data_IF_444818047525
#
_entry.id   IF_444818047525
#
_cell.length_a   1.000
_cell.length_b   1.000
_cell.length_c   1.000
_cell.angle_alpha   90.00
_cell.angle_beta   90.00
_cell.angle_gamma   90.00
#
_symmetry.space_group_name_H-M   'P 1'
#
loop_
_entity.id
_entity.type
_entity.pdbx_description
1 polymer ?
#
# COMPACT_ATOMS: atom_id res chain seq x y z
N UNK A 1 -16.59 18.51 -25.68
CA UNK A 1 -16.74 19.00 -24.12
C UNK A 1 -15.23 18.92 -23.70
N UNK A 2 -15.31 20.09 -22.91
CA UNK A 2 -13.41 20.18 -22.68
C UNK A 2 -13.50 20.04 -21.22
N UNK A 3 -11.93 19.73 -21.15
CA UNK A 3 -11.64 19.32 -19.46
C UNK A 3 -10.61 19.84 -19.53
N UNK A 4 -10.45 20.79 -17.81
CA UNK A 4 -9.73 21.11 -17.24
C UNK A 4 -9.02 20.32 -16.13
N UNK A 5 -7.71 20.49 -15.75
CA UNK A 5 -7.50 19.92 -14.68
C UNK A 5 -5.77 20.75 -13.62
N UNK A 6 -6.34 21.02 -12.59
CA UNK A 6 -5.88 22.24 -11.93
C UNK A 6 -5.42 21.44 -10.79
N UNK A 7 -3.52 21.49 -10.43
CA UNK A 7 -3.39 21.27 -9.62
C UNK A 7 -2.65 22.01 -8.62
N UNK A 8 -3.52 21.59 -7.13
CA UNK A 8 -3.28 22.65 -6.07
C UNK A 8 -2.47 22.13 -5.64
N UNK A 9 -1.07 22.52 -4.53
CA UNK A 9 -0.60 22.62 -4.04
C UNK A 9 -0.91 22.39 -2.58
N UNK A 10 -2.08 22.97 -1.73
CA UNK A 10 -2.54 23.68 -0.60
C UNK A 10 -3.44 22.82 -0.47
N UNK A 11 -3.95 22.26 0.05
CA UNK A 11 -5.52 21.62 0.30
C UNK A 11 -6.21 21.85 0.75
N UNK A 12 -6.22 23.34 1.88
CA UNK A 12 -7.06 24.20 2.25
C UNK A 12 -7.80 25.16 1.15
N UNK A 13 -6.82 25.28 0.31
CA UNK A 13 -7.26 26.27 -0.90
C UNK A 13 -7.77 25.60 -2.10
N UNK A 14 -7.49 24.09 -2.16
CA UNK A 14 -8.09 23.14 -3.13
C UNK A 14 -9.39 22.55 -2.93
N UNK A 15 -9.68 22.85 -1.23
CA UNK A 15 -11.43 22.66 -1.07
C UNK A 15 -12.01 24.19 -1.27
N UNK A 16 -11.73 25.44 -1.14
CA UNK A 16 -12.28 26.70 -1.67
C UNK A 16 -12.39 26.98 -3.39
N UNK A 17 -11.49 26.35 -3.51
CA UNK A 17 -11.62 26.55 -5.63
C UNK A 17 -12.48 25.51 -5.69
N UNK A 18 -12.65 23.75 -5.31
CA UNK A 18 -13.90 23.64 -5.06
C UNK A 18 -15.33 23.91 -5.22
N UNK A 19 -15.01 24.67 -4.01
CA UNK A 19 -16.67 25.03 -3.66
C UNK A 19 -16.77 26.25 -4.52
N UNK A 20 -16.04 27.11 -5.27
CA UNK A 20 -16.12 27.97 -5.72
C UNK A 20 -16.62 27.53 -7.53
N UNK A 21 -16.16 26.23 -8.25
CA UNK A 21 -16.20 25.75 -9.02
C UNK A 21 -17.59 25.53 -9.24
N UNK A 22 -18.10 24.60 -8.14
CA UNK A 22 -19.69 23.89 -7.91
C UNK A 22 -20.47 25.12 -7.83
N UNK A 23 -20.45 26.59 -7.80
CA UNK A 23 -21.07 27.54 -7.94
C UNK A 23 -21.10 28.40 -9.49
N UNK A 24 -20.41 27.66 -10.03
CA UNK A 24 -20.57 28.01 -11.44
C UNK A 24 -21.55 26.78 -12.69
N UNK A 25 -22.52 27.51 -12.71
CA UNK A 25 -23.66 26.71 -13.59
C UNK A 25 -23.43 25.74 -14.81
N UNK A 26 -21.93 26.10 -15.30
CA UNK A 26 -21.58 25.24 -16.76
C UNK A 26 -20.78 23.61 -15.96
N UNK A 27 -20.09 24.17 -14.48
CA UNK A 27 -19.55 22.79 -14.26
C UNK A 27 -20.18 21.74 -13.83
N UNK A 28 -20.33 20.90 -14.71
CA UNK A 28 -20.59 19.42 -14.62
C UNK A 28 -20.60 18.53 -13.57
N UNK A 29 -19.37 18.36 -13.35
CA UNK A 29 -18.08 17.33 -12.10
C UNK A 29 -16.69 18.25 -11.75
N UNK A 30 -16.96 18.20 -10.14
CA UNK A 30 -15.76 18.73 -9.73
C UNK A 30 -14.96 17.38 -8.78
N UNK A 31 -14.15 16.56 -9.24
CA UNK A 31 -13.30 15.57 -8.78
C UNK A 31 -12.23 16.05 -7.61
N UNK A 32 -12.43 15.86 -6.31
CA UNK A 32 -11.02 16.22 -5.78
C UNK A 32 -10.24 14.40 -5.85
N UNK A 33 -9.39 14.09 -6.74
CA UNK A 33 -8.18 13.36 -5.93
C UNK A 33 -7.23 14.03 -5.16
N UNK A 34 -7.65 13.20 -3.90
CA UNK A 34 -6.02 13.36 -2.88
C UNK A 34 -5.33 12.12 -3.69
N UNK A 35 -4.48 12.26 -4.27
CA UNK A 35 -3.35 10.92 -4.60
C UNK A 35 -3.07 10.57 -3.15
N UNK A 36 -3.51 8.82 -2.80
CA UNK A 36 -3.41 8.51 -1.87
C UNK A 36 -2.64 7.22 -3.14
N UNK A 37 -1.30 7.20 -2.52
CA UNK A 37 -0.96 5.84 -3.40
C UNK A 37 -1.84 4.77 -2.85
N UNK A 38 -2.08 4.02 -3.80
CA UNK A 38 -2.84 2.71 -3.51
C UNK A 38 -1.95 2.09 -2.74
N UNK A 39 -2.35 1.83 -1.40
CA UNK A 39 -1.91 0.44 -0.14
C UNK A 39 -2.54 -0.60 -0.87
N UNK A 40 -1.66 -0.89 -1.47
CA UNK A 40 -1.60 -2.33 -2.35
C UNK A 40 -2.46 -3.08 -1.09
N UNK A 41 -3.21 -3.26 -0.87
CA UNK A 41 -4.39 -4.82 -0.03
C UNK A 41 -3.79 -5.92 -0.49
N UNK A 42 -2.87 -5.84 -1.63
CA UNK A 42 -2.30 -7.70 -2.39
C UNK A 42 -1.36 -7.86 -1.24
N UNK A 43 -1.27 -7.65 0.29
CA UNK A 43 -0.33 -8.25 0.82
C UNK A 43 -1.36 -9.88 0.16
N UNK A 44 -0.39 -10.14 -0.76
CA UNK A 44 -0.39 -11.75 -0.46
C UNK A 44 -0.63 -12.62 0.93
N UNK A 45 -1.34 -12.77 1.32
CA UNK A 45 -0.93 -13.71 2.88
C UNK A 45 0.32 -14.54 2.15
N UNK A 46 1.17 -14.48 2.46
CA UNK A 46 2.36 -15.20 1.96
C UNK A 46 2.00 -16.58 2.94
N UNK A 47 1.75 -17.47 2.00
CA UNK A 47 1.17 -19.04 2.81
C UNK A 47 2.08 -19.71 3.24
N UNK A 48 2.85 -19.66 5.20
CA UNK A 48 3.37 -19.78 5.82
C UNK A 48 3.90 -21.30 5.60
N UNK A 49 3.05 -22.47 5.17
CA UNK A 49 3.30 -23.31 4.51
C UNK A 49 3.79 -23.43 3.14
N UNK A 50 3.43 -22.50 2.28
CA UNK A 50 3.78 -22.72 0.75
C UNK A 50 5.58 -22.61 0.70
N UNK A 51 5.75 -21.96 1.67
CA UNK A 51 7.12 -21.34 2.32
C UNK A 51 8.22 -22.74 3.05
N UNK A 52 6.97 -23.64 3.29
CA UNK A 52 7.34 -24.70 4.52
C UNK A 52 8.08 -25.64 3.12
N UNK A 53 7.97 -25.76 1.41
CA UNK A 53 8.68 -26.64 0.62
C UNK A 53 10.18 -26.33 0.31
N UNK A 54 10.77 -25.10 0.90
CA UNK A 54 12.09 -24.64 1.29
C UNK A 54 13.08 -25.46 1.67
N UNK A 55 12.52 -25.98 3.01
CA UNK A 55 13.12 -26.83 3.77
C UNK A 55 12.78 -28.75 3.34
N UNK A 56 11.64 -28.84 2.41
CA UNK A 56 11.83 -30.29 2.40
C UNK A 56 12.83 -31.36 2.13
N UNK A 57 14.35 -30.46 1.52
CA UNK A 57 15.01 -31.57 1.03
C UNK A 57 16.22 -31.14 1.94
N UNK A 58 16.30 -30.47 3.02
CA UNK A 58 17.09 -30.09 4.20
C UNK A 58 17.42 -31.15 5.57
N UNK A 59 18.00 -31.88 5.54
CA UNK A 59 18.16 -32.52 6.67
C UNK A 59 18.30 -31.44 8.00
N UNK A 60 17.22 -31.09 8.73
CA UNK A 60 17.29 -30.35 9.84
C UNK A 60 16.31 -31.01 11.00
N UNK A 61 17.23 -31.14 11.85
CA UNK A 61 17.02 -31.67 13.25
C UNK A 61 16.45 -30.16 14.04
N UNK A 62 15.72 -30.46 14.94
CA UNK A 62 15.79 -29.37 15.93
C UNK A 62 16.74 -29.24 16.43
N UNK A 63 17.49 -30.24 16.94
CA UNK A 63 18.71 -29.90 17.29
C UNK A 63 19.86 -29.25 16.99
N UNK A 64 19.94 -29.33 15.67
CA UNK A 64 20.67 -28.66 14.62
C UNK A 64 20.57 -27.12 14.63
N UNK A 65 18.92 -26.77 14.40
CA UNK A 65 18.54 -25.37 14.64
C UNK A 65 19.42 -24.80 15.83
N UNK A 66 19.09 -24.86 16.83
CA UNK A 66 19.13 -24.83 18.46
C UNK A 66 20.72 -24.66 18.66
N UNK A 67 21.69 -25.94 18.03
CA UNK A 67 23.25 -25.09 18.17
C UNK A 67 23.49 -24.22 17.65
N UNK A 68 23.05 -24.12 15.69
CA UNK A 68 23.35 -23.20 14.77
C UNK A 68 22.87 -21.68 15.50
N UNK A 69 21.62 -21.41 15.95
CA UNK A 69 20.89 -20.27 16.78
C UNK A 69 21.60 -19.78 17.83
N UNK A 70 21.59 -20.75 18.53
CA UNK A 70 22.48 -20.08 20.49
C UNK A 70 23.76 -21.23 20.46
N UNK A 71 24.85 -20.88 19.89
CA UNK A 71 26.35 -21.95 19.80
C UNK A 71 26.22 -21.92 21.69
N UNK A 72 26.32 -22.90 22.46
CA UNK A 72 26.94 -22.37 24.00
C UNK A 72 25.78 -22.68 24.83
N UNK A 73 24.66 -22.71 24.43
CA UNK A 73 23.79 -23.22 25.39
C UNK A 73 23.09 -24.60 24.68
N UNK A 74 23.36 -25.73 25.75
CA UNK A 74 22.82 -26.96 25.80
C UNK A 74 21.90 -27.31 27.15
#
# INVERSE_FOLDING_TARGET
>A
MERITIQVSNRRKARLLRDFLKSLDYVEKVSLSSFRFPVSSKGKKADFFAMAGIWANRDISLEKIRQTAWPGRV
#
